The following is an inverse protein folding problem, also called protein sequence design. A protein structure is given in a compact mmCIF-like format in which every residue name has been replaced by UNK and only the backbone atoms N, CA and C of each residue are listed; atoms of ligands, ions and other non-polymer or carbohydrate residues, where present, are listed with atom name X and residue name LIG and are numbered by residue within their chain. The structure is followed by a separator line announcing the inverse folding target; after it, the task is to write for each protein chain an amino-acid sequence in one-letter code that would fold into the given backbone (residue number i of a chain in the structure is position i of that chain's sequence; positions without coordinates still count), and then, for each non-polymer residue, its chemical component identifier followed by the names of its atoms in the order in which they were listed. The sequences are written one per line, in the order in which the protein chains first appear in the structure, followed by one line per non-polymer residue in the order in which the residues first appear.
data_IF_255147558017
#
_entry.id   IF_255147558017
#
_cell.length_a   1.000
_cell.length_b   1.000
_cell.length_c   1.000
_cell.angle_alpha   90.00
_cell.angle_beta   90.00
_cell.angle_gamma   90.00
#
_symmetry.space_group_name_H-M   'P 1'
#
loop_
_entity.id
_entity.type
_entity.pdbx_description
1 polymer ?
#
# COMPACT_ATOMS: atom_id res chain seq x y z
N UNK A 1 -22.07 0.56 8.38
CA UNK A 1 -20.54 0.31 7.93
C UNK A 1 -19.93 0.59 6.50
N UNK A 2 -19.26 1.59 6.60
CA UNK A 2 -18.56 2.01 5.14
C UNK A 2 -16.88 2.04 5.20
N UNK A 3 -16.89 0.45 4.79
CA UNK A 3 -15.37 -0.02 4.68
C UNK A 3 -14.96 -1.66 4.54
N UNK A 4 -13.91 -2.04 4.43
CA UNK A 4 -13.44 -3.67 4.37
C UNK A 4 -13.41 -4.32 5.90
N UNK A 5 -13.98 -5.22 5.55
CA UNK A 5 -14.06 -6.01 6.52
C UNK A 5 -13.40 -7.37 6.31
N UNK A 6 -12.65 -8.15 7.45
CA UNK A 6 -12.11 -9.49 7.30
C UNK A 6 -11.79 -10.23 8.85
N UNK A 7 -12.27 -11.55 8.64
CA UNK A 7 -12.72 -12.19 10.08
C UNK A 7 -13.53 -11.77 11.03
N UNK A 8 -14.75 -12.19 10.82
CA UNK A 8 -15.70 -11.19 11.50
C UNK A 8 -16.27 -12.38 12.29
N UNK A 9 -16.18 -12.53 13.46
CA UNK A 9 -16.88 -13.01 14.24
C UNK A 9 -17.79 -13.02 15.29
N UNK A 10 -18.41 -13.24 15.23
CA UNK A 10 -19.80 -13.18 16.35
C UNK A 10 -19.89 -14.87 17.48
N UNK A 11 -20.02 -14.48 18.64
CA UNK A 11 -19.88 -15.73 19.35
C UNK A 11 -21.16 -15.29 20.29
N UNK A 12 -21.70 -16.48 20.44
CA UNK A 12 -23.00 -16.40 21.08
C UNK A 12 -22.80 -16.76 22.54
N UNK A 13 -23.30 -16.13 23.96
CA UNK A 13 -23.16 -16.74 25.45
C UNK A 13 -22.22 -16.77 25.63
N UNK A 14 -20.79 -16.12 25.34
CA UNK A 14 -20.18 -16.08 25.59
C UNK A 14 -19.05 -14.35 25.83
N UNK A 15 -18.28 -14.00 26.94
CA UNK A 15 -17.31 -12.88 26.57
C UNK A 15 -16.00 -13.24 26.42
N UNK A 16 -15.46 -13.00 25.27
CA UNK A 16 -13.88 -13.30 25.06
C UNK A 16 -13.18 -12.11 25.25
N UNK A 17 -11.89 -12.16 25.00
CA UNK A 17 -10.64 -11.63 24.96
C UNK A 17 -10.28 -11.34 23.32
N UNK A 18 -9.67 -10.25 23.39
CA UNK A 18 -8.63 -10.51 21.97
C UNK A 18 -7.82 -11.46 21.24
N UNK A 19 -7.09 -12.24 23.01
CA UNK A 19 -6.70 -12.95 22.56
C UNK A 19 -6.83 -14.28 22.56
N UNK A 20 -8.45 -14.44 22.07
CA UNK A 20 -9.07 -15.30 21.33
C UNK A 20 -9.07 -15.67 20.24
N UNK A 21 -9.06 -14.43 19.81
CA UNK A 21 -8.83 -14.25 17.78
C UNK A 21 -7.45 -13.80 17.57
N UNK A 22 -6.72 -13.49 17.98
CA UNK A 22 -5.25 -13.46 17.49
C UNK A 22 -4.08 -13.40 18.49
N UNK A 23 -3.15 -13.57 18.50
CA UNK A 23 -1.77 -13.33 19.30
C UNK A 23 -0.79 -12.10 18.78
N UNK A 24 -0.01 -11.67 19.87
CA UNK A 24 1.13 -11.09 19.58
C UNK A 24 2.81 -11.59 18.97
N UNK A 25 2.65 -11.34 17.45
CA UNK A 25 4.11 -12.74 17.09
C UNK A 25 5.00 -11.60 18.09
N UNK A 26 5.48 -12.93 18.26
CA UNK A 26 7.06 -13.28 19.07
C UNK A 26 8.37 -11.97 18.50
N UNK A 27 8.45 -12.31 17.84
CA UNK A 27 9.19 -11.59 16.50
C UNK A 27 9.24 -10.09 16.44
N UNK A 28 8.19 -9.81 15.94
CA UNK A 28 7.49 -8.20 15.81
C UNK A 28 7.18 -7.40 16.94
N UNK A 29 6.43 -8.14 17.87
CA UNK A 29 5.18 -7.84 18.24
C UNK A 29 4.35 -6.86 17.99
N UNK A 30 4.19 -7.55 16.93
CA UNK A 30 2.37 -7.14 15.81
C UNK A 30 1.67 -8.15 16.30
N UNK A 31 0.51 -7.42 16.77
CA UNK A 31 -0.95 -8.92 16.74
C UNK A 31 -1.29 -8.87 15.65
N UNK A 32 -1.27 -10.04 15.42
CA UNK A 32 -1.92 -11.15 14.44
C UNK A 32 -3.37 -11.71 14.39
N UNK A 33 -4.39 -11.72 13.49
CA UNK A 33 -5.33 -12.54 13.59
C UNK A 33 -5.31 -13.71 13.51
N UNK A 34 -5.85 -14.92 14.34
CA UNK A 34 -5.99 -16.14 14.18
C UNK A 34 -7.84 -16.70 14.07
N UNK A 35 -7.52 -17.96 13.64
CA UNK A 35 -8.80 -18.69 13.71
C UNK A 35 -8.97 -18.49 14.98
N UNK A 36 -10.88 -18.27 15.35
CA UNK A 36 -11.22 -18.66 16.57
C UNK A 36 -11.58 -20.30 16.71
N UNK A 37 -11.02 -21.29 17.30
CA UNK A 37 -11.38 -22.65 17.77
C UNK A 37 -12.20 -22.91 18.45
N UNK A 38 -12.68 -22.16 19.40
CA UNK A 38 -13.86 -22.17 20.49
C UNK A 38 -15.21 -22.35 20.12
N UNK A 39 -15.82 -22.70 20.75
CA UNK A 39 -17.34 -23.02 20.11
C UNK A 39 -18.25 -21.65 19.92
N UNK A 40 -18.88 -21.57 18.80
CA UNK A 40 -19.60 -20.31 18.22
C UNK A 40 -21.24 -19.83 19.21
N UNK A 41 -21.77 -21.13 19.68
CA UNK A 41 -22.76 -20.85 20.17
C UNK A 41 -24.13 -20.99 19.29
N UNK A 42 -24.96 -21.15 19.55
CA UNK A 42 -26.22 -21.28 19.02
C UNK A 42 -26.67 -20.67 17.57
N UNK A 43 -26.37 -19.57 17.80
CA UNK A 43 -26.35 -17.81 17.17
C UNK A 43 -25.33 -17.67 16.69
N UNK A 44 -23.91 -17.98 16.97
CA UNK A 44 -22.85 -17.37 16.23
C UNK A 44 -22.43 -17.59 15.15
N UNK A 45 -21.38 -17.30 14.33
CA UNK A 45 -20.96 -16.98 12.90
C UNK A 45 -19.50 -16.95 12.46
N UNK A 46 -19.08 -17.04 11.52
CA UNK A 46 -17.59 -16.28 11.56
C UNK A 46 -17.61 -16.33 9.94
N UNK A 47 -17.57 -14.88 9.31
CA UNK A 47 -17.48 -14.61 7.84
C UNK A 47 -15.73 -14.34 7.85
N UNK A 48 -15.44 -15.13 6.80
CA UNK A 48 -13.75 -15.07 6.92
C UNK A 48 -13.68 -14.20 5.11
N UNK A 49 -14.86 -14.49 4.71
CA UNK A 49 -15.14 -13.65 3.14
C UNK A 49 -14.05 -14.44 2.17
N UNK A 50 -13.31 -15.63 2.66
CA UNK A 50 -12.13 -16.69 1.58
C UNK A 50 -12.25 -16.48 0.40
N UNK A 51 -13.65 -17.19 0.13
CA UNK A 51 -14.59 -17.82 -0.96
C UNK A 51 -15.12 -17.15 -2.23
N UNK A 52 -14.51 -16.07 -2.87
CA UNK A 52 -15.30 -15.53 -3.87
C UNK A 52 -15.38 -16.17 -5.18
N UNK A 53 -15.64 -17.83 -5.20
CA UNK A 53 -15.82 -18.60 -6.04
C UNK A 53 -17.39 -18.13 -6.59
N UNK A 54 -18.51 -17.73 -5.59
CA UNK A 54 -19.61 -17.05 -6.08
C UNK A 54 -19.88 -16.11 -4.76
N UNK A 55 -20.66 -15.34 -4.86
CA UNK A 55 -21.03 -14.33 -3.93
C UNK A 55 -22.25 -15.37 -2.56
N UNK A 56 -23.07 -16.04 -2.64
CA UNK A 56 -23.41 -16.85 -1.76
C UNK A 56 -22.29 -17.60 -0.62
N UNK A 57 -20.39 -18.51 -1.72
CA UNK A 57 -20.03 -18.81 -0.61
C UNK A 57 -19.41 -17.53 0.42
N UNK A 58 -18.76 -16.39 -0.59
CA UNK A 58 -17.97 -15.43 0.21
C UNK A 58 -19.22 -15.16 1.27
N UNK A 59 -19.99 -15.02 1.54
CA UNK A 59 -20.87 -14.98 2.63
C UNK A 59 -21.61 -15.76 3.76
N UNK A 60 -21.08 -17.05 3.42
CA UNK A 60 -21.19 -18.10 3.97
C UNK A 60 -20.47 -18.36 5.45
N UNK A 61 -21.58 -18.85 6.46
CA UNK A 61 -21.25 -19.12 8.00
C UNK A 61 -19.78 -20.62 7.78
N UNK A 62 -18.99 -19.86 8.33
CA UNK A 62 -17.28 -20.58 8.52
C UNK A 62 -17.37 -21.48 9.79
N UNK A 63 -18.44 -21.03 10.76
CA UNK A 63 -18.42 -21.66 12.42
C UNK A 63 -18.45 -23.02 12.11
N UNK A 64 -19.34 -23.60 11.34
CA UNK A 64 -19.79 -24.68 11.24
C UNK A 64 -21.17 -24.92 11.83
N UNK A 65 -21.58 -23.84 12.21
CA UNK A 65 -23.40 -23.77 12.61
C UNK A 65 -24.09 -23.61 11.84
N UNK A 66 -24.02 -23.58 10.32
CA UNK A 66 -24.71 -23.22 9.34
C UNK A 66 -25.89 -21.93 9.47
N UNK A 67 -25.42 -20.74 10.34
CA UNK A 67 -26.29 -19.37 10.39
C UNK A 67 -25.38 -18.48 8.97
N UNK A 68 -25.89 -19.63 7.78
CA UNK A 68 -25.85 -18.16 6.66
C UNK A 68 -26.12 -17.08 6.49
N UNK A 69 -25.84 -16.19 5.66
CA UNK A 69 -26.12 -14.78 5.19
C UNK A 69 -26.35 -14.90 3.82
N UNK A 70 -27.47 -14.36 3.46
CA UNK A 70 -28.17 -13.80 2.07
C UNK A 70 -27.38 -12.82 1.64
N UNK A 71 -26.82 -12.46 0.37
CA UNK A 71 -26.26 -11.68 0.14
C UNK A 71 -27.15 -10.52 -0.40
N UNK A 72 -26.93 -9.50 -0.01
CA UNK A 72 -27.78 -7.86 -0.61
C UNK A 72 -26.64 -6.88 -1.50
N UNK A 73 -26.90 -6.58 -2.59
CA UNK A 73 -25.84 -5.22 -3.31
C UNK A 73 -24.56 -5.79 -2.94
N UNK A 74 -24.13 -7.08 -3.15
CA UNK A 74 -22.51 -7.39 -3.51
C UNK A 74 -22.38 -8.21 -4.26
N UNK A 75 -21.47 -8.54 -4.38
CA UNK A 75 -20.71 -9.05 -6.01
C UNK A 75 -19.67 -10.04 -5.56
N UNK A 76 -18.68 -10.67 -6.01
CA UNK A 76 -17.48 -11.20 -6.10
C UNK A 76 -16.34 -10.38 -6.00
N UNK A 77 -16.52 -9.08 -7.09
CA UNK A 77 -15.74 -8.41 -7.38
C UNK A 77 -15.34 -7.26 -5.69
N UNK A 78 -16.28 -7.27 -4.96
CA UNK A 78 -16.31 -6.82 -3.32
C UNK A 78 -15.28 -7.12 -2.68
N UNK A 79 -14.58 -8.24 -2.79
CA UNK A 79 -13.45 -9.04 -2.27
C UNK A 79 -12.43 -8.90 -2.85
N UNK A 80 -11.67 -8.56 -2.07
CA UNK A 80 -9.96 -8.11 -2.54
C UNK A 80 -9.00 -8.97 -0.96
N UNK A 81 -8.08 -9.26 -1.79
CA UNK A 81 -6.94 -9.42 -0.83
C UNK A 81 -6.36 -8.80 0.11
N UNK A 82 -6.50 -7.66 0.33
CA UNK A 82 -6.34 -6.73 1.82
C UNK A 82 -6.42 -7.63 3.02
N UNK A 83 -5.77 -7.82 3.50
CA UNK A 83 -5.63 -8.37 4.99
C UNK A 83 -5.24 -7.96 6.47
N UNK A 84 -5.51 -8.09 7.49
CA UNK A 84 -4.46 -7.09 8.76
C UNK A 84 -3.05 -8.49 8.30
N UNK A 85 -3.10 -9.20 7.78
CA UNK A 85 -1.22 -10.18 8.24
C UNK A 85 -1.22 -9.64 6.42
N UNK A 86 -1.38 -8.82 5.62
CA UNK A 86 -0.59 -8.53 4.74
C UNK A 86 -1.73 -7.41 3.96
N UNK A 87 -0.98 -6.62 4.46
CA UNK A 87 -1.53 -4.55 3.78
C UNK A 87 -0.77 -4.59 2.56
N UNK A 88 -1.54 -4.26 1.83
CA UNK A 88 -1.06 -3.60 0.45
C UNK A 88 -1.35 -1.94 0.49
N UNK A 89 -0.13 -1.32 -0.43
CA UNK A 89 -0.30 -0.24 -1.03
C UNK A 89 -1.55 0.25 -1.13
N UNK A 90 -2.00 1.53 -0.96
CA UNK A 90 -3.42 2.00 -1.06
C UNK A 90 -3.07 3.51 -1.34
N UNK A 91 -3.94 4.45 -2.08
CA UNK A 91 -3.52 6.25 -2.28
C UNK A 91 -3.59 6.67 -1.04
N UNK A 92 -2.99 7.31 -0.26
CA UNK A 92 -2.80 8.57 0.92
C UNK A 92 -3.94 9.65 0.74
N UNK A 93 -5.25 9.24 0.88
CA UNK A 93 -5.42 10.64 0.94
C UNK A 93 -5.15 12.01 1.99
N UNK A 94 -4.19 11.87 2.71
CA UNK A 94 -3.74 12.66 3.56
C UNK A 94 -2.94 13.22 3.32
N UNK A 95 -2.22 12.95 1.63
CA UNK A 95 -0.96 13.70 1.19
C UNK A 95 -1.94 14.05 -0.15
N UNK A 96 -2.54 14.92 -0.13
CA UNK A 96 -3.46 15.38 -1.41
C UNK A 96 -3.28 16.85 -1.46
N UNK A 97 -3.49 17.75 -2.40
CA UNK A 97 -3.68 19.32 -2.61
C UNK A 97 -4.22 19.47 -1.71
N UNK A 98 -4.08 20.86 -0.53
CA UNK A 98 -5.59 21.16 0.03
C UNK A 98 -6.15 22.29 -0.59
N UNK A 99 -5.83 22.73 -1.44
CA UNK A 99 -6.99 23.76 -2.48
C UNK A 99 -8.10 22.55 -3.34
N UNK A 100 -7.74 21.48 -3.96
CA UNK A 100 -8.81 20.85 -4.51
C UNK A 100 -8.83 19.59 -4.39
N UNK A 101 -9.45 18.91 -3.12
CA UNK A 101 -8.97 17.86 -2.61
C UNK A 101 -9.74 16.76 -3.58
N UNK A 102 -8.85 15.59 -3.89
CA UNK A 102 -9.81 14.23 -4.29
C UNK A 102 -10.36 13.74 -3.97
N UNK A 103 -11.54 13.28 -4.19
CA UNK A 103 -12.28 11.84 -3.52
C UNK A 103 -11.63 9.93 -3.65
N UNK A 104 -11.79 10.15 -2.62
CA UNK A 104 -11.36 8.70 -2.60
C UNK A 104 -12.05 7.49 -1.87
N UNK A 105 -12.79 6.42 -3.06
CA UNK A 105 -13.11 5.38 -2.19
C UNK A 105 -12.69 3.89 -2.66
N UNK A 106 -13.69 3.03 -2.64
CA UNK A 106 -12.93 1.50 -2.68
C UNK A 106 -11.41 1.30 -2.13
N UNK A 107 -11.59 1.36 -0.74
CA UNK A 107 -10.08 0.97 0.45
C UNK A 107 -9.41 2.35 -0.35
N UNK A 108 -9.54 3.46 -0.89
CA UNK A 108 -8.91 4.48 -1.27
C UNK A 108 -7.75 3.53 -2.60
N UNK A 109 -8.58 3.02 -3.18
CA UNK A 109 -7.78 2.53 -4.46
C UNK A 109 -8.75 3.54 -5.51
N UNK A 110 -9.74 3.89 -5.50
CA UNK A 110 -10.59 4.71 -6.32
C UNK A 110 -10.09 6.24 -6.27
N UNK A 111 -9.74 7.28 -6.69
CA UNK A 111 -9.44 8.73 -6.61
C UNK A 111 -10.30 9.19 -7.83
N UNK A 112 -11.37 10.17 -7.69
CA UNK A 112 -11.93 11.29 -8.51
C UNK A 112 -11.14 12.87 -8.40
N UNK A 113 -10.98 13.52 -9.24
CA UNK A 113 -10.73 15.05 -8.88
C UNK A 113 -11.91 15.82 -10.14
N UNK A 114 -12.03 17.15 -9.81
CA UNK A 114 -13.07 17.68 -10.28
C UNK A 114 -12.33 18.87 -11.49
N UNK A 115 -12.54 19.71 -12.31
CA UNK A 115 -11.93 20.30 -13.06
C UNK A 115 -11.16 22.01 -12.58
N UNK A 116 -11.18 22.10 -11.39
CA UNK A 116 -10.72 23.04 -11.10
C UNK A 116 -8.82 23.14 -10.80
N UNK A 117 -8.47 22.43 -10.27
CA UNK A 117 -7.07 22.08 -10.37
C UNK A 117 -6.34 20.76 -10.96
N UNK A 118 -5.04 20.74 -11.47
CA UNK A 118 -4.23 19.81 -11.27
C UNK A 118 -4.11 18.80 -9.95
N UNK A 119 -3.68 18.15 -9.69
CA UNK A 119 -3.18 17.27 -8.27
C UNK A 119 -2.67 16.21 -8.34
N UNK A 120 -1.97 15.62 -7.37
CA UNK A 120 -1.38 14.60 -7.08
C UNK A 120 -1.47 13.91 -5.88
N UNK A 121 -1.53 12.64 -5.56
CA UNK A 121 -1.29 12.03 -4.26
C UNK A 121 -0.23 11.18 -4.14
N UNK A 122 0.35 10.50 -3.38
CA UNK A 122 0.90 9.51 -2.80
C UNK A 122 0.71 8.18 -2.48
N UNK A 123 1.18 7.02 -2.53
CA UNK A 123 0.81 5.60 -2.58
C UNK A 123 1.24 5.47 -0.60
N UNK A 124 0.90 5.06 0.17
CA UNK A 124 0.75 4.80 1.39
C UNK A 124 2.21 4.13 1.18
N UNK A 125 2.59 3.44 0.79
CA UNK A 125 4.07 2.52 0.99
C UNK A 125 5.17 3.18 -0.21
N UNK A 126 6.08 3.34 0.90
CA UNK A 126 7.65 4.17 0.23
C UNK A 126 8.63 2.83 -0.64
N UNK A 127 8.91 2.71 -1.41
CA UNK A 127 10.33 1.68 -2.24
C UNK A 127 11.41 2.35 -1.84
N UNK A 128 12.11 1.46 -1.05
CA UNK A 128 13.51 2.19 -0.98
C UNK A 128 14.67 0.84 -1.12
N UNK A 129 14.34 -0.02 -1.95
CA UNK A 129 15.31 -1.25 -2.13
C UNK A 129 13.57 -2.48 -3.03
N UNK A 130 14.52 -3.70 -3.99
CA UNK A 130 14.31 -4.21 -4.65
C UNK A 130 13.26 -3.68 -5.74
N UNK A 131 12.50 -5.02 -6.33
CA UNK A 131 11.73 -4.53 -7.78
C UNK A 131 10.15 -4.72 -7.14
N UNK A 132 9.50 -3.69 -7.86
CA UNK A 132 8.27 -3.54 -7.83
C UNK A 132 7.04 -3.28 -8.57
N UNK A 133 5.95 -3.58 -8.62
CA UNK A 133 4.99 -3.74 -9.84
C UNK A 133 3.74 -3.35 -9.60
N UNK A 134 2.87 -2.54 -10.22
CA UNK A 134 1.61 -1.77 -9.72
C UNK A 134 0.94 -1.43 -11.23
N UNK A 135 -0.23 -1.56 -10.45
CA UNK A 135 -1.44 -1.21 -11.96
C UNK A 135 -2.22 0.10 -11.98
N UNK A 136 -2.77 0.70 -12.88
CA UNK A 136 -3.54 1.95 -13.06
C UNK A 136 -5.07 1.32 -13.86
N UNK A 137 -6.27 1.50 -13.74
CA UNK A 137 -7.41 1.56 -14.60
C UNK A 137 -7.79 2.94 -14.95
N UNK A 138 -7.66 2.99 -15.95
CA UNK A 138 -8.72 4.50 -16.63
C UNK A 138 -9.77 4.07 -17.21
N UNK A 139 -11.03 3.98 -16.18
CA UNK A 139 -12.48 3.54 -16.11
C UNK A 139 -13.10 4.34 -17.59
N UNK A 140 -12.61 5.63 -17.53
CA UNK A 140 -13.08 6.63 -18.58
C UNK A 140 -12.09 6.76 -19.95
N UNK A 141 -12.21 7.08 -20.89
CA UNK A 141 -10.81 8.27 -22.08
C UNK A 141 -10.76 9.33 -21.69
N UNK A 142 -9.47 9.63 -21.71
CA UNK A 142 -8.73 11.01 -21.53
C UNK A 142 -9.32 12.05 -23.01
N UNK A 143 -9.70 13.02 -22.36
CA UNK A 143 -10.52 14.23 -23.49
C UNK A 143 -10.39 14.79 -23.50
N UNK A 144 -10.00 15.84 -24.24
CA UNK A 144 -9.70 17.61 -24.43
C UNK A 144 -8.88 17.58 -22.57
N UNK A 145 -9.12 18.70 -22.01
CA UNK A 145 -8.99 18.89 -20.49
C UNK A 145 -8.91 18.05 -19.60
N UNK A 146 -9.68 16.61 -19.66
CA UNK A 146 -9.17 15.88 -18.60
C UNK A 146 -7.92 14.71 -18.68
N UNK A 147 -7.52 14.84 -17.84
CA UNK A 147 -5.90 13.44 -17.73
C UNK A 147 -6.07 13.43 -16.21
N UNK A 148 -5.22 11.75 -16.52
CA UNK A 148 -4.16 11.42 -15.62
C UNK A 148 -2.79 10.93 -15.92
N UNK A 149 -2.18 11.33 -14.84
CA UNK A 149 -0.81 10.99 -14.50
C UNK A 149 -0.18 9.70 -13.73
N UNK A 150 0.21 8.60 -14.21
CA UNK A 150 0.08 7.14 -12.97
C UNK A 150 1.50 6.85 -13.11
N UNK A 151 2.54 6.93 -12.40
CA UNK A 151 3.95 6.30 -12.48
C UNK A 151 4.43 6.43 -10.77
N UNK A 152 5.64 7.40 -10.67
CA UNK A 152 6.47 7.15 -9.17
C UNK A 152 6.35 8.82 -8.75
N UNK A 153 6.45 8.97 -7.68
CA UNK A 153 7.20 10.29 -7.36
C UNK A 153 8.09 9.69 -6.22
N UNK A 154 9.19 11.30 -6.06
CA UNK A 154 9.87 11.49 -5.05
C UNK A 154 9.20 11.64 -3.13
N UNK A 155 10.09 11.98 -2.35
CA UNK A 155 9.18 12.54 -0.92
C UNK A 155 9.16 14.11 -1.11
N UNK A 156 9.50 14.90 -2.08
CA UNK A 156 9.68 16.08 -2.26
C UNK A 156 8.86 16.79 -3.10
N UNK A 157 8.03 15.69 -4.15
CA UNK A 157 7.51 16.27 -5.49
C UNK A 157 6.08 16.99 -4.90
N UNK A 158 6.02 18.46 -5.57
CA UNK A 158 4.99 18.98 -5.60
C UNK A 158 3.16 18.61 -5.55
N UNK A 159 1.98 18.10 -4.34
CA UNK A 159 1.34 17.54 -5.19
C UNK A 159 0.22 17.96 -5.76
N UNK A 160 0.64 19.87 -5.65
CA UNK A 160 -0.58 20.47 -6.08
C UNK A 160 -0.66 20.57 -7.44
N UNK A 161 -0.17 19.72 -8.54
CA UNK A 161 0.59 19.46 -9.28
C UNK A 161 0.61 17.91 -9.74
N UNK A 162 -0.22 17.57 -11.07
CA UNK A 162 -0.32 16.11 -11.79
C UNK A 162 0.91 15.82 -12.27
N UNK A 163 1.90 16.58 -12.40
CA UNK A 163 3.33 16.28 -13.18
C UNK A 163 4.21 17.62 -12.67
N UNK A 164 5.28 17.28 -11.95
CA UNK A 164 6.15 18.80 -11.68
C UNK A 164 8.13 17.80 -11.48
N UNK A 165 8.59 18.46 -10.94
CA UNK A 165 10.09 17.92 -10.80
C UNK A 165 9.75 16.44 -9.96
N UNK A 166 10.95 15.38 -9.64
CA UNK A 166 10.39 14.81 -8.46
C UNK A 166 9.54 13.38 -8.88
N UNK A 167 8.96 13.75 -9.93
CA UNK A 167 7.65 12.66 -10.72
C UNK A 167 8.77 12.23 -11.86
N UNK A 168 7.51 11.13 -12.25
CA UNK A 168 8.09 9.80 -13.56
C UNK A 168 7.24 9.04 -13.37
N UNK A 169 6.54 10.03 -14.44
CA UNK A 169 5.24 9.47 -15.15
C UNK A 169 4.76 9.38 -16.19
N UNK A 170 3.61 8.72 -16.54
CA UNK A 170 2.83 7.98 -17.79
C UNK A 170 1.24 8.79 -17.88
N UNK A 171 1.17 9.80 -19.10
CA UNK A 171 -0.21 10.05 -19.08
C UNK A 171 -1.01 11.16 -19.65
N UNK A 172 -1.50 12.34 -19.38
CA UNK A 172 -2.12 13.16 -20.50
C UNK A 172 -3.31 13.18 -20.87
N UNK A 173 -3.86 14.25 -21.65
CA UNK A 173 -4.44 14.08 -22.89
C UNK A 173 -4.77 13.45 -24.15
N UNK A 174 -3.27 13.23 -24.05
CA UNK A 174 -3.32 12.72 -26.03
C UNK A 174 -1.84 11.89 -25.85
N UNK A 175 -1.70 11.12 -24.63
CA UNK A 175 -0.97 9.75 -24.52
C UNK A 175 0.58 10.26 -23.94
N UNK A 176 0.77 11.60 -24.03
CA UNK A 176 2.23 12.21 -23.46
C UNK A 176 2.58 10.99 -22.42
N UNK A 177 4.21 10.82 -22.51
CA UNK A 177 4.60 10.51 -21.43
C UNK A 177 5.89 11.68 -20.70
N UNK A 178 5.83 12.37 -19.10
CA UNK A 178 6.64 12.93 -18.75
C UNK A 178 7.16 12.39 -18.05
N UNK A 179 8.87 12.42 -17.67
CA UNK A 179 10.01 12.11 -17.16
C UNK A 179 10.40 13.70 -16.70
N UNK A 180 10.27 13.63 -15.54
CA UNK A 180 10.32 14.75 -14.69
C UNK A 180 11.19 14.26 -13.80
N UNK A 181 12.67 13.95 -13.71
CA UNK A 181 13.38 14.08 -12.95
C UNK A 181 13.76 15.52 -12.40
N UNK A 182 15.12 15.56 -12.00
CA UNK A 182 15.62 16.94 -12.04
C UNK A 182 15.67 17.63 -13.40
N UNK A 183 14.70 18.92 -13.73
CA UNK A 183 15.02 19.21 -14.95
C UNK A 183 14.40 19.63 -16.16
N UNK A 184 12.94 18.50 -16.08
CA UNK A 184 12.54 18.77 -17.10
C UNK A 184 12.60 18.42 -18.51
N UNK A 185 13.80 17.17 -18.12
CA UNK A 185 14.37 16.52 -19.75
C UNK A 185 13.60 15.09 -19.83
N UNK A 186 12.88 15.62 -20.92
CA UNK A 186 12.37 14.07 -21.42
C UNK A 186 10.70 13.93 -21.51
N UNK A 187 9.96 14.51 -22.69
CA UNK A 187 8.79 14.26 -22.76
C UNK A 187 8.84 13.65 -24.07
N UNK A 188 8.27 12.23 -23.92
CA UNK A 188 8.59 11.44 -24.93
C UNK A 188 6.96 10.68 -25.09
N UNK A 189 6.35 11.09 -26.38
CA UNK A 189 5.20 10.55 -27.02
C UNK A 189 5.12 9.23 -27.66
N UNK A 190 4.41 8.71 -26.86
CA UNK A 190 3.97 7.03 -26.89
C UNK A 190 3.02 6.54 -28.26
N UNK A 191 2.11 7.80 -28.33
CA UNK A 191 0.87 7.70 -29.00
C UNK A 191 -0.37 8.20 -28.43
N UNK A 192 -1.56 8.14 -29.32
CA UNK A 192 -2.61 8.54 -29.19
C UNK A 192 -3.39 8.43 -27.77
N UNK A 193 -4.48 9.05 -27.56
CA UNK A 193 -5.42 9.33 -26.66
C UNK A 193 -5.39 8.09 -25.74
N UNK A 194 -5.25 7.94 -24.40
CA UNK A 194 -5.95 6.84 -23.54
C UNK A 194 -7.11 6.65 -23.18
N UNK A 195 -7.53 5.30 -24.12
CA UNK A 195 -9.01 4.89 -24.11
C UNK A 195 -9.56 4.36 -22.94
N UNK A 196 -10.34 4.64 -22.50
CA UNK A 196 -11.58 3.80 -21.40
C UNK A 196 -11.07 2.36 -21.62
N UNK A 197 -11.20 2.03 -20.40
CA UNK A 197 -10.08 0.67 -20.05
C UNK A 197 -8.62 0.33 -20.07
N UNK A 198 -8.34 1.52 -20.25
CA UNK A 198 -6.59 1.38 -20.54
C UNK A 198 -5.74 0.99 -19.22
N UNK A 199 -5.16 0.12 -19.24
CA UNK A 199 -4.29 -0.57 -17.30
C UNK A 199 -2.86 0.70 -18.07
N UNK A 200 -2.63 0.97 -17.42
CA UNK A 200 -1.05 1.60 -16.93
C UNK A 200 -0.18 0.51 -16.00
N UNK A 201 0.71 0.27 -16.18
CA UNK A 201 1.90 -0.93 -15.89
C UNK A 201 2.97 0.33 -15.13
N UNK A 202 3.49 -0.03 -14.07
CA UNK A 202 4.59 0.82 -13.38
C UNK A 202 5.07 -0.43 -12.59
N UNK A 203 6.64 -0.46 -13.04
CA UNK A 203 8.07 -1.29 -12.49
C UNK A 203 8.63 -0.83 -12.59
N UNK A 204 9.13 -0.63 -11.31
CA UNK A 204 10.70 -0.10 -10.34
C UNK A 204 11.14 -0.67 -9.94
N UNK A 205 12.29 -0.63 -10.49
CA UNK A 205 13.99 -1.33 -9.74
C UNK A 205 14.70 -0.20 -9.22
N UNK A 206 14.87 -0.36 -7.69
CA UNK A 206 15.29 0.53 -6.93
C UNK A 206 16.50 0.27 -7.24
N UNK A 207 17.19 -1.18 -7.03
CA UNK A 207 18.39 -1.17 -6.49
C UNK A 207 19.66 -0.76 -8.32
N UNK A 208 18.61 -1.15 -8.96
CA UNK A 208 19.21 -0.60 -10.40
C UNK A 208 19.01 0.76 -10.73
N UNK A 209 17.92 1.32 -10.62
CA UNK A 209 17.29 3.17 -10.32
C UNK A 209 16.99 2.64 -11.43
N UNK A 210 15.94 2.08 -12.15
CA UNK A 210 14.98 2.05 -13.50
C UNK A 210 14.04 2.05 -13.00
N UNK A 211 13.12 2.85 -13.89
CA UNK A 211 11.74 2.97 -14.11
C UNK A 211 11.05 1.86 -15.64
N UNK A 212 10.14 1.14 -15.59
CA UNK A 212 9.57 1.06 -16.75
C UNK A 212 8.08 1.51 -16.66
N UNK A 213 6.94 2.19 -17.84
CA UNK A 213 6.09 2.47 -17.68
C UNK A 213 5.19 1.44 -19.31
N UNK A 214 4.09 1.20 -18.76
CA UNK A 214 3.26 0.45 -19.79
C UNK A 214 1.71 0.77 -20.33
N UNK A 215 1.06 0.63 -21.35
CA UNK A 215 0.09 0.80 -21.53
C UNK A 215 -0.32 -0.55 -22.17
N UNK A 216 -1.80 -1.04 -21.51
CA UNK A 216 -1.82 -2.13 -21.91
C UNK A 216 -1.12 -3.57 -21.92
N UNK A 217 0.17 -3.65 -21.14
CA UNK A 217 1.35 -4.58 -21.12
C UNK A 217 2.19 -3.89 -21.97
N UNK A 218 1.80 -3.41 -22.95
CA UNK A 218 3.44 -2.96 -24.12
C UNK A 218 4.26 -1.67 -22.98
N UNK A 219 5.59 -2.16 -22.98
CA UNK A 219 6.43 -1.76 -22.06
C UNK A 219 6.96 -0.23 -23.12
N UNK A 220 7.17 0.82 -22.66
CA UNK A 220 8.07 2.07 -23.15
C UNK A 220 9.14 1.95 -22.72
N UNK A 221 10.43 2.04 -23.28
CA UNK A 221 11.54 2.12 -23.77
C UNK A 221 12.02 3.89 -23.07
N UNK A 222 13.65 4.47 -23.63
CA UNK A 222 13.95 5.23 -23.38
C UNK A 222 13.57 6.58 -24.68
N UNK A 223 13.27 6.42 -25.38
CA UNK A 223 12.84 7.45 -26.79
C UNK A 223 11.32 7.19 -27.41
N UNK A 224 11.14 8.24 -27.84
CA UNK A 224 9.33 8.69 -28.89
C UNK A 224 9.57 7.13 -29.31
N UNK A 225 8.06 6.58 -28.97
CA UNK A 225 7.48 5.56 -29.98
C UNK A 225 8.06 4.41 -29.22
N UNK A 226 9.02 4.33 -28.60
CA UNK A 226 9.90 3.19 -28.15
C UNK A 226 8.93 2.20 -27.37
N UNK A 227 8.93 0.99 -27.64
CA UNK A 227 7.91 0.12 -27.48
C UNK A 227 8.55 -1.54 -26.70
N UNK A 228 9.76 -1.52 -26.67
CA UNK A 228 10.74 -2.43 -26.39
C UNK A 228 11.52 -2.57 -25.28
N UNK A 229 11.30 -1.70 -23.91
CA UNK A 229 11.20 -1.99 -22.68
C UNK A 229 11.00 -2.62 -22.11
N UNK A 230 11.84 -3.48 -21.90
CA UNK A 230 11.76 -5.00 -20.84
C UNK A 230 12.00 -5.14 -19.72
N UNK A 231 11.08 -4.94 -18.54
CA UNK A 231 11.63 -5.31 -17.11
C UNK A 231 12.07 -6.42 -16.30
N UNK A 232 11.35 -7.18 -16.92
CA UNK A 232 12.08 -8.67 -16.89
C UNK A 232 13.86 -8.85 -16.94
N UNK A 233 13.89 -8.72 -18.49
CA UNK A 233 15.88 -8.67 -18.29
C UNK A 233 16.17 -7.48 -17.90
N UNK A 234 15.72 -6.57 -17.43
CA UNK A 234 16.11 -4.88 -17.51
C UNK A 234 16.73 -4.21 -18.23
N UNK A 235 16.39 -4.47 -19.38
CA UNK A 235 16.98 -3.40 -20.71
C UNK A 235 15.89 -2.29 -21.26
N UNK A 236 16.71 -1.42 -21.75
CA UNK A 236 15.56 0.04 -21.86
C UNK A 236 14.70 0.36 -20.92
N UNK A 237 15.09 0.86 -20.02
CA UNK A 237 13.75 1.37 -19.81
C UNK A 237 13.05 2.74 -19.49
N UNK A 238 12.24 2.77 -19.68
CA UNK A 238 11.34 3.90 -20.01
C UNK A 238 12.46 5.68 -19.19
N UNK A 239 12.89 5.08 -18.05
CA UNK A 239 13.76 6.47 -16.94
C UNK A 239 14.60 5.65 -16.13
N UNK A 240 15.30 6.14 -16.04
CA UNK A 240 16.88 5.92 -14.65
C UNK A 240 16.31 7.65 -13.86
N UNK A 241 17.04 7.23 -12.65
CA UNK A 241 17.06 8.07 -11.81
C UNK A 241 18.29 7.76 -10.72
N UNK A 242 18.50 9.08 -9.62
CA UNK A 242 20.00 9.05 -9.59
C UNK A 242 19.47 8.87 -7.65
N UNK A 243 20.23 8.76 -7.35
CA UNK A 243 20.31 9.18 -5.42
C UNK A 243 19.77 10.49 -5.35
N UNK A 244 20.37 11.57 -5.63
CA UNK A 244 19.98 12.60 -5.54
C UNK A 244 18.93 13.39 -5.79
N UNK A 245 18.30 12.40 -6.64
CA UNK A 245 16.57 12.75 -6.94
C UNK A 245 16.08 11.83 -6.03
N UNK A 246 16.27 10.92 -5.39
CA UNK A 246 15.04 10.31 -4.12
C UNK A 246 16.02 10.85 -2.58
N UNK A 247 15.88 12.28 -2.48
CA UNK A 247 16.42 12.61 -0.92
C UNK A 247 16.19 11.79 0.10
N UNK A 248 14.93 10.98 0.63
CA UNK A 248 15.02 10.23 1.69
C UNK A 248 15.11 8.97 0.94
N UNK A 249 15.65 8.70 -0.35
CA UNK A 249 15.70 6.93 -0.29
C UNK A 249 14.64 6.61 -0.71
N UNK A 250 13.67 7.19 -1.23
CA UNK A 250 12.24 6.08 -1.67
C UNK A 250 11.75 7.09 -2.88
N UNK A 251 10.92 5.94 -3.22
CA UNK A 251 9.95 6.47 -4.19
C UNK A 251 8.66 5.71 -3.83
N UNK A 252 7.74 6.77 -3.69
CA UNK A 252 6.69 6.57 -3.97
C UNK A 252 5.03 6.48 -5.34
N UNK A 253 4.59 4.98 -5.34
CA UNK A 253 3.51 5.51 -6.23
C UNK A 253 2.78 6.64 -6.46
N UNK A 254 2.35 7.35 -7.63
CA UNK A 254 1.99 8.42 -7.75
C UNK A 254 0.65 8.52 -8.81
N UNK A 255 -0.72 9.01 -8.24
CA UNK A 255 -1.33 9.28 -9.53
C UNK A 255 -1.98 10.66 -8.61
N UNK A 256 -1.73 11.43 -10.39
CA UNK A 256 -2.02 13.02 -10.51
C UNK A 256 -3.41 12.64 -11.71
N UNK A 257 -4.32 13.41 -11.15
CA UNK A 257 -5.32 13.69 -11.99
C UNK A 257 -6.08 15.22 -12.07
N UNK A 258 -6.68 15.29 -12.96
CA UNK A 258 -6.96 16.71 -13.41
C UNK A 258 -8.76 16.28 -14.36
N UNK A 259 -10.00 17.02 -13.77
CA UNK A 259 -10.96 16.38 -14.28
C UNK A 259 -11.40 15.20 -14.68
N UNK A 260 -10.60 14.02 -13.76
CA UNK A 260 -10.28 12.91 -14.15
C UNK A 260 -10.80 11.76 -12.86
N UNK A 261 -10.59 10.58 -13.15
CA UNK A 261 -10.77 9.77 -11.87
C UNK A 261 -9.81 8.16 -12.68
N UNK A 262 -9.10 7.71 -11.49
CA UNK A 262 -8.57 6.43 -11.91
C UNK A 262 -8.69 5.42 -10.40
N UNK A 263 -8.78 4.14 -10.84
CA UNK A 263 -8.28 3.21 -9.66
C UNK A 263 -6.93 2.91 -9.92
N UNK A 264 -6.66 2.12 -8.85
CA UNK A 264 -4.93 1.21 -8.66
C UNK A 264 -4.98 0.32 -8.23
N UNK A 265 -4.10 -0.70 -8.53
CA UNK A 265 -4.16 -1.98 -8.10
C UNK A 265 -2.27 -2.06 -7.70
N UNK A 266 -2.59 -2.71 -6.36
CA UNK A 266 -0.85 -2.94 -6.09
C UNK A 266 -0.77 -4.36 -5.90
N UNK A 267 -1.97 -4.83 -6.40
CA UNK A 267 -1.88 -6.42 -5.89
C UNK A 267 -2.91 -6.85 -5.44
N UNK A 268 -3.76 -5.98 -4.76
CA UNK A 268 -5.11 -6.48 -3.76
C UNK A 268 -6.71 -6.60 -4.85
N UNK A 269 -6.20 -6.71 -5.77
CA UNK A 269 -7.68 -6.02 -6.94
C UNK A 269 -7.44 -6.60 -8.17
N UNK A 270 -7.44 -7.29 -9.08
CA UNK A 270 -7.51 -7.06 -11.17
C UNK A 270 -8.54 -6.84 -11.23
N UNK A 271 -9.58 -6.32 -10.31
CA UNK A 271 -11.22 -6.24 -11.01
C UNK A 271 -11.25 -4.76 -11.33
N UNK A 272 -10.08 -3.66 -10.75
CA UNK A 272 -10.67 -2.93 -10.51
C UNK A 272 -11.84 -2.30 -9.73
N UNK A 273 -12.27 -2.72 -8.79
CA UNK A 273 -13.82 -2.34 -8.37
C UNK A 273 -14.58 -2.73 -9.36
N UNK A 274 -14.89 -3.88 -9.99
CA UNK A 274 -15.79 -4.75 -10.84
C UNK A 274 -15.76 -3.94 -12.62
N UNK A 275 -14.55 -2.98 -12.73
CA UNK A 275 -14.31 -2.25 -14.12
C UNK A 275 -13.74 -3.38 -15.10
N UNK A 276 -12.81 -4.27 -14.37
CA UNK A 276 -12.65 -5.46 -15.28
C UNK A 276 -12.80 -6.76 -14.77
N UNK A 277 -12.57 -7.92 -15.56
CA UNK A 277 -12.59 -9.25 -15.15
C UNK A 277 -11.78 -9.30 -14.56
N UNK A 278 -11.80 -10.52 -13.45
CA UNK A 278 -10.53 -10.67 -12.67
C UNK A 278 -9.58 -11.76 -13.46
N UNK A 279 -8.11 -11.62 -13.55
CA UNK A 279 -7.11 -12.14 -14.07
C UNK A 279 -6.42 -13.07 -12.87
N UNK A 280 -6.55 -12.79 -11.44
CA UNK A 280 -5.75 -13.22 -10.82
C UNK A 280 -4.53 -13.67 -10.97
N UNK A 281 -3.45 -12.66 -11.29
CA UNK A 281 -1.78 -12.82 -12.23
C UNK A 281 -1.37 -12.81 -10.32
N UNK A 282 -0.53 -14.08 -10.60
CA UNK A 282 0.52 -13.12 -8.87
C UNK A 282 1.86 -13.09 -9.13
N UNK A 283 2.77 -12.20 -8.41
CA UNK A 283 4.24 -12.00 -8.70
C UNK A 283 4.90 -13.51 -7.88
N UNK A 284 6.25 -13.56 -7.99
CA UNK A 284 7.02 -14.69 -8.22
C UNK A 284 6.55 -15.42 -7.00
N UNK A 285 6.29 -14.71 -5.48
CA UNK A 285 6.01 -15.25 -4.77
C UNK A 285 4.71 -15.55 -4.24
N UNK A 286 3.67 -15.87 -5.08
CA UNK A 286 2.48 -16.19 -5.42
C UNK A 286 1.52 -15.09 -4.81
N UNK A 287 2.03 -13.91 -4.71
CA UNK A 287 0.99 -12.69 -3.67
C UNK A 287 0.72 -12.03 -4.61
N UNK A 288 -0.24 -11.17 -4.82
CA UNK A 288 -1.24 -10.78 -5.61
C UNK A 288 -2.45 -11.13 -6.76
N UNK A 289 -2.83 -10.34 -6.89
CA UNK A 289 -4.09 -10.13 -8.21
C UNK A 289 -4.17 -8.97 -8.66
N UNK A 290 -3.40 -9.64 -9.66
CA UNK A 290 -3.11 -8.32 -10.99
C UNK A 290 -3.78 -8.44 -12.39
N UNK A 291 -4.04 -7.53 -13.25
CA UNK A 291 -4.60 -7.65 -14.26
C UNK A 291 -3.77 -8.31 -15.16
N UNK A 292 -2.27 -7.29 -15.31
CA UNK A 292 -1.45 -8.35 -15.97
C UNK A 292 -0.82 -8.61 -15.25
N UNK A 293 0.53 -10.29 -16.12
CA UNK A 293 1.07 -10.78 -14.81
C UNK A 293 2.47 -9.51 -14.31
N UNK A 294 3.03 -9.38 -13.38
CA UNK A 294 3.80 -8.94 -12.74
C UNK A 294 5.37 -9.40 -14.09
N UNK A 295 5.86 -8.95 -14.40
CA UNK A 295 7.20 -8.90 -15.29
C UNK A 295 8.29 -9.90 -13.74
N UNK A 296 9.14 -10.42 -14.42
CA UNK A 296 9.99 -11.52 -13.58
C UNK A 296 10.85 -10.71 -12.64
N UNK A 297 10.51 -11.24 -11.17
CA UNK A 297 11.67 -10.76 -10.40
C UNK A 297 10.73 -8.85 -9.52
N UNK A 298 9.84 -8.90 -10.34
CA UNK A 298 8.81 -7.84 -9.56
C UNK A 298 7.83 -8.42 -8.89
N UNK A 299 7.56 -7.62 -7.57
CA UNK A 299 6.86 -8.00 -6.61
C UNK A 299 5.37 -7.08 -6.66
N UNK A 300 4.18 -7.52 -5.89
CA UNK A 300 3.33 -6.65 -5.24
C UNK A 300 3.73 -5.95 -3.95
N UNK A 301 3.63 -4.64 -4.19
CA UNK A 301 3.68 -3.55 -2.92
C UNK A 301 3.01 -4.08 -1.87
N UNK A 302 2.90 -4.73 -0.80
CA UNK A 302 2.50 -5.07 0.20
C UNK A 302 3.69 -5.38 1.41
N UNK A 303 2.84 -5.46 2.40
CA UNK A 303 3.93 -5.50 3.70
C UNK A 303 4.19 -7.03 3.48
N UNK A 304 4.03 -8.47 2.91
CA UNK A 304 4.86 -9.22 3.03
C UNK A 304 6.02 -9.30 2.32
N UNK A 305 6.11 -8.87 1.38
CA UNK A 305 6.88 -8.55 0.05
C UNK A 305 7.94 -7.02 0.20
N UNK A 306 7.77 -6.53 1.57
CA UNK A 306 8.42 -5.80 2.51
C UNK A 306 9.50 -5.88 3.23
N UNK A 307 9.31 -7.23 3.51
CA UNK A 307 9.87 -7.56 4.66
C UNK A 307 11.12 -8.47 3.90
N UNK A 308 12.25 -7.84 4.03
CA UNK A 308 13.37 -8.61 3.87
C UNK A 308 14.30 -9.30 5.05
N UNK A 309 14.27 -10.31 5.06
CA UNK A 309 15.25 -11.01 6.39
C UNK A 309 14.77 -10.08 7.48
N UNK A 310 13.76 -10.50 8.53
CA UNK A 310 13.83 -10.08 10.03
C UNK A 310 14.84 -9.07 10.35
N UNK A 311 14.24 -7.73 10.82
CA UNK A 311 15.34 -7.11 11.64
C UNK A 311 16.39 -7.29 12.30
N UNK A 312 17.45 -7.11 12.49
CA UNK A 312 18.17 -7.45 13.41
C UNK A 312 17.58 -7.01 14.40
N UNK A 313 17.55 -6.17 14.72
CA UNK A 313 16.90 -6.52 16.11
C UNK A 313 15.35 -6.76 16.34
N UNK A 314 14.85 -7.63 16.76
CA UNK A 314 13.35 -8.41 16.87
C UNK A 314 12.97 -8.27 18.19
N UNK A 315 11.80 -7.40 18.37
CA UNK A 315 11.36 -6.57 19.65
C UNK A 315 12.16 -5.74 20.19
N UNK A 316 12.36 -4.45 19.72
CA UNK A 316 13.54 -3.74 20.53
C UNK A 316 13.14 -2.84 22.11
N UNK A 317 11.51 -3.32 22.59
CA UNK A 317 11.88 -3.34 23.68
C UNK A 317 12.48 -4.10 24.93
N UNK A 318 12.59 -5.19 24.02
CA UNK A 318 14.06 -6.37 24.82
C UNK A 318 15.35 -5.74 25.06
N UNK A 319 15.80 -4.59 23.85
CA UNK A 319 16.89 -4.39 24.25
C UNK A 319 17.32 -2.67 24.60
N UNK A 320 15.84 -2.34 24.46
CA UNK A 320 15.96 -0.19 24.69
C UNK A 320 14.54 -0.65 25.10
N UNK A 321 14.14 0.14 26.51
CA UNK A 321 12.83 0.56 26.94
C UNK A 321 12.94 1.88 28.01
N UNK A 322 11.55 2.63 27.71
CA UNK A 322 11.63 3.86 28.67
C UNK A 322 10.16 3.41 29.61
N UNK A 323 10.40 3.52 30.90
CA UNK A 323 9.51 3.73 31.70
C UNK A 323 9.23 5.16 32.46
N UNK A 324 8.08 5.37 33.17
CA UNK A 324 7.72 6.45 33.91
C UNK A 324 7.64 5.41 34.80
N UNK A 325 7.94 5.86 36.42
CA UNK A 325 7.94 5.71 37.63
C UNK A 325 8.10 7.07 38.24
N UNK A 326 7.62 7.22 39.77
CA UNK A 326 7.00 7.74 40.74
C UNK A 326 8.49 7.52 42.08
N UNK A 327 9.24 7.87 42.06
CA UNK A 327 10.13 7.90 43.60
C UNK A 327 9.69 7.99 44.91
N UNK A 328 9.64 6.87 45.47
CA UNK A 328 9.25 6.43 46.70
C UNK A 328 9.78 7.55 47.97
N UNK A 329 10.75 8.19 48.16
CA UNK A 329 12.04 8.98 48.93
C UNK A 329 12.62 8.08 49.49
N UNK A 330 12.70 7.01 49.18
CA UNK A 330 13.70 5.55 49.79
C UNK A 330 14.83 5.41 49.30
N UNK A 331 16.29 4.55 49.80
CA UNK A 331 17.38 4.56 49.50
C UNK A 331 17.14 3.20 48.07
N UNK A 332 16.39 2.65 47.99
CA UNK A 332 16.15 1.56 47.09
C UNK A 332 15.04 1.30 46.55
N UNK A 333 14.29 0.96 45.57
CA UNK A 333 12.39 1.09 44.69
C UNK A 333 13.37 -0.21 43.40
N UNK A 334 12.52 -0.62 43.62
CA UNK A 334 12.10 -2.18 42.76
C UNK A 334 11.20 -0.90 41.75
N UNK A 335 11.56 -1.08 39.97
CA UNK A 335 11.17 -0.41 38.73
C UNK A 335 10.87 -1.50 38.10
N UNK A 336 9.66 -2.19 37.85
CA UNK A 336 9.39 -3.61 37.01
C UNK A 336 8.82 -3.04 35.60
N UNK A 337 8.79 -3.80 34.76
CA UNK A 337 8.13 -3.72 33.38
C UNK A 337 8.88 -3.89 32.04
N UNK A 338 10.31 -3.71 32.30
CA UNK A 338 11.00 -3.82 30.92
C UNK A 338 11.15 -5.38 30.99
N UNK A 339 11.07 -5.77 29.87
CA UNK A 339 11.45 -7.27 28.97
C UNK A 339 12.75 -7.77 28.92
N UNK A 340 13.56 -7.09 29.38
CA UNK A 340 15.23 -7.51 29.56
C UNK A 340 16.02 -6.34 30.91
N UNK A 341 16.81 -7.43 31.47
CA UNK A 341 17.65 -6.78 32.77
C UNK A 341 18.63 -5.61 31.89
N UNK A 342 18.72 -4.41 32.31
CA UNK A 342 19.53 -3.52 31.75
C UNK A 342 20.97 -3.69 31.74
N UNK A 343 22.03 -3.49 30.71
CA UNK A 343 23.37 -3.02 31.14
C UNK A 343 23.29 -1.86 31.54
N UNK A 344 22.40 -0.55 30.71
CA UNK A 344 23.20 1.06 30.98
C UNK A 344 21.62 1.56 31.15
N UNK A 345 21.66 2.58 32.59
CA UNK A 345 20.24 2.53 32.75
C UNK A 345 20.29 4.51 32.69
N UNK A 346 19.43 5.51 32.35
CA UNK A 346 19.59 6.80 32.09
C UNK A 346 18.16 7.12 32.44
N UNK A 347 18.33 8.12 33.55
CA UNK A 347 17.15 8.47 34.67
C UNK A 347 17.65 10.18 34.37
N UNK A 348 16.41 10.72 34.93
CA UNK A 348 15.89 11.74 34.50
C UNK A 348 14.52 12.44 35.34
N UNK A 349 14.53 13.08 36.25
CA UNK A 349 13.68 13.93 36.64
C UNK A 349 13.02 14.91 35.87
N UNK A 350 11.62 14.44 36.07
CA UNK A 350 10.81 15.20 35.34
C UNK A 350 9.86 16.54 35.86
N UNK A 351 9.78 16.06 37.15
CA UNK A 351 9.01 17.31 38.36
C UNK A 351 10.41 18.39 38.56
N UNK A 352 11.38 17.90 38.51
CA UNK A 352 12.32 19.34 38.84
C UNK A 352 13.40 19.33 37.48
N UNK A 353 13.79 20.91 36.78
CA UNK A 353 14.58 21.35 35.98
C UNK A 353 16.06 21.94 36.59
N UNK A 354 16.12 21.42 37.79
CA UNK A 354 17.38 21.60 38.26
C UNK A 354 18.18 20.28 38.54
N UNK A 355 17.84 19.17 38.19
CA UNK A 355 18.41 17.84 38.69
C UNK A 355 18.88 17.52 37.57
N UNK A 356 19.89 16.72 37.42
CA UNK A 356 21.32 16.72 36.32
C UNK A 356 20.37 15.25 35.85
N UNK A 357 20.89 14.85 34.33
CA UNK A 357 20.96 13.09 34.09
C UNK A 357 21.76 12.27 35.08
N UNK A 358 21.13 11.19 35.71
CA UNK A 358 21.95 10.15 35.93
C UNK A 358 22.28 8.84 34.80
N UNK A 359 23.23 8.81 34.76
CA UNK A 359 24.01 7.48 34.03
C UNK A 359 24.32 6.65 34.63
N UNK A 360 23.85 5.09 34.67
CA UNK A 360 24.47 3.91 35.33
C UNK A 360 24.59 2.76 34.64
N UNK A 361 25.64 1.87 34.84
CA UNK A 361 25.99 0.53 33.98
C UNK A 361 26.62 -0.30 34.98
#
# INVERSE_FOLDING_TARGET
FDGYMAEFNFIDGQQLTPSSFGFTEFQTGIWRPKRYEGTYGTNGFRLDFSDNSSITNMVKDKSGNGNNFSPDNCNTEDSMLDTPTNVFCTQNPFDDDYTSVSTFSEGNLYASRGSSNHGSNRGTIGMSSGKWYFEYCLPTATHGSASFWGGVCNSTADMTVSRTNGMWNYGGSNGEFIVRGTGNTGIHNYGSDIAAGTIVGVAVDMDNKKIWLAKNNTWFGSSNADTDGNPSTGTNPTSTFTDSQIPDGNLYPQMGLYNYAAKANFGQDSTFSGTKTRQGNTDANGIGDFFYAPPTGFKALCSKNLLPTPPSVIRPKRHFDTLFYTGNGSTSQNISGLEFAPDFVWIKSRSSGSEHHSLLN
#
